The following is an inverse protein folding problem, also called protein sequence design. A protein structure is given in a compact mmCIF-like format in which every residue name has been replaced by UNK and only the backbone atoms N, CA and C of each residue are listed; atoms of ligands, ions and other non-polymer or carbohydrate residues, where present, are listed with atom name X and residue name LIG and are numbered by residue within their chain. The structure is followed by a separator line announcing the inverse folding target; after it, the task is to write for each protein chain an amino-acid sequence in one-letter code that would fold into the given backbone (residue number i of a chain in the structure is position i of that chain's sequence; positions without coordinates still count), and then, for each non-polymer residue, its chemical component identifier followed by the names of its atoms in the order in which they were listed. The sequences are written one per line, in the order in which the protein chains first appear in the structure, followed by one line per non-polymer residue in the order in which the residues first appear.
data_IF_456270339120
#
_entry.id   IF_456270339120
#
_cell.length_a   1.000
_cell.length_b   1.000
_cell.length_c   1.000
_cell.angle_alpha   90.00
_cell.angle_beta   90.00
_cell.angle_gamma   90.00
#
_symmetry.space_group_name_H-M   'P 1'
#
loop_
_entity.id
_entity.type
_entity.pdbx_description
1 polymer ?
#
# COMPACT_ATOMS: atom_id res chain seq x y z
N UNK A 1 -46.76 -5.60 21.06
CA UNK A 1 -46.46 -4.95 19.22
C UNK A 1 -45.31 -3.70 20.16
N UNK A 2 -43.95 -4.04 19.30
CA UNK A 2 -43.16 -3.26 18.35
C UNK A 2 -41.98 -2.45 19.49
N UNK A 3 -41.03 -2.38 19.35
CA UNK A 3 -39.96 -2.44 18.01
C UNK A 3 -39.04 -3.02 19.17
N UNK A 4 -37.92 -4.41 18.74
CA UNK A 4 -37.39 -4.53 17.42
C UNK A 4 -36.01 -3.69 17.14
N UNK A 5 -35.36 -3.91 17.77
CA UNK A 5 -33.51 -4.03 17.52
C UNK A 5 -33.65 -3.35 16.27
N UNK A 6 -32.82 -2.22 16.58
CA UNK A 6 -32.17 -1.06 15.97
C UNK A 6 -31.05 -0.70 16.51
N UNK A 7 -29.86 -1.00 16.59
CA UNK A 7 -28.58 -1.07 17.02
C UNK A 7 -27.02 -1.67 16.06
N UNK A 8 -27.50 -2.12 14.81
CA UNK A 8 -26.52 -3.20 14.46
C UNK A 8 -25.74 -2.44 12.93
N UNK A 9 -26.60 -0.81 12.40
CA UNK A 9 -26.10 -1.02 11.22
C UNK A 9 -24.87 0.21 10.97
N UNK A 10 -24.53 0.85 12.01
CA UNK A 10 -24.09 1.88 12.07
C UNK A 10 -21.94 1.84 12.19
N UNK A 11 -21.91 0.72 12.67
CA UNK A 11 -20.32 0.73 12.91
C UNK A 11 -19.52 -0.15 11.50
N UNK A 12 -20.63 -0.65 10.68
CA UNK A 12 -19.73 -1.64 9.74
C UNK A 12 -19.48 -0.08 8.56
N UNK A 13 -20.29 0.70 8.40
CA UNK A 13 -20.02 1.85 7.37
C UNK A 13 -19.11 2.30 7.62
N UNK A 14 -18.88 2.91 9.23
CA UNK A 14 -17.39 3.65 9.75
C UNK A 14 -16.24 2.66 9.02
N UNK A 15 -16.15 1.49 9.35
CA UNK A 15 -14.86 0.96 9.53
C UNK A 15 -14.57 0.58 7.81
N UNK A 16 -15.37 0.60 6.91
CA UNK A 16 -15.25 0.31 5.48
C UNK A 16 -15.07 1.71 4.98
N UNK A 17 -15.75 3.04 5.76
CA UNK A 17 -14.76 4.17 4.68
C UNK A 17 -13.31 4.42 5.30
N UNK A 18 -13.33 3.80 6.31
CA UNK A 18 -11.82 3.66 7.15
C UNK A 18 -10.44 3.10 6.24
N UNK A 19 -11.69 1.54 5.62
CA UNK A 19 -10.39 1.06 5.09
C UNK A 19 -10.11 1.48 3.62
N UNK A 20 -11.37 2.22 3.21
CA UNK A 20 -11.64 2.89 2.02
C UNK A 20 -10.42 4.00 1.91
N UNK A 21 -10.66 4.89 3.00
CA UNK A 21 -9.64 5.89 2.96
C UNK A 21 -7.78 5.26 3.29
N UNK A 22 -7.78 4.40 3.93
CA UNK A 22 -6.29 3.76 3.96
C UNK A 22 -5.79 3.36 2.45
N UNK A 23 -6.54 2.74 1.88
CA UNK A 23 -6.34 2.28 0.53
C UNK A 23 -6.12 3.26 -0.31
N UNK A 24 -7.13 4.46 -0.11
CA UNK A 24 -6.42 5.67 -1.14
C UNK A 24 -5.22 6.16 -0.76
N UNK A 25 -4.87 6.25 0.42
CA UNK A 25 -3.64 6.37 0.89
C UNK A 25 -2.24 6.07 0.61
N UNK A 26 -2.93 4.37 0.99
CA UNK A 26 -1.52 3.32 0.16
C UNK A 26 -1.66 3.77 -1.42
N UNK A 27 -2.52 3.79 -2.15
CA UNK A 27 -2.25 4.34 -3.71
C UNK A 27 -1.75 5.15 -3.81
N UNK A 28 -1.63 6.27 -3.32
CA UNK A 28 -1.28 7.66 -3.93
C UNK A 28 0.75 7.78 -3.18
N UNK A 29 0.86 6.86 -2.41
CA UNK A 29 2.27 6.32 -1.57
C UNK A 29 3.00 5.86 -2.60
N UNK A 30 2.12 4.84 -2.84
CA UNK A 30 2.80 3.74 -4.21
C UNK A 30 3.15 4.41 -5.44
N UNK A 31 1.97 5.15 -6.11
CA UNK A 31 2.34 5.83 -7.10
C UNK A 31 3.38 7.03 -6.98
N UNK A 32 3.96 7.37 -5.79
CA UNK A 32 4.62 8.71 -4.92
C UNK A 32 6.13 7.80 -5.49
N UNK A 33 5.99 6.69 -4.74
CA UNK A 33 7.41 6.00 -4.79
C UNK A 33 7.66 5.34 -6.23
N UNK A 34 6.84 4.82 -6.57
CA UNK A 34 6.98 4.33 -8.28
C UNK A 34 7.30 5.46 -9.23
N UNK A 35 6.79 7.23 -9.15
CA UNK A 35 7.51 7.90 -9.44
C UNK A 35 9.03 8.13 -9.17
N UNK A 36 9.55 8.13 -8.05
CA UNK A 36 10.66 8.26 -7.61
C UNK A 36 11.53 7.70 -8.21
N UNK A 37 11.16 6.41 -7.81
CA UNK A 37 12.23 5.02 -8.50
C UNK A 37 12.47 5.60 -10.22
N UNK A 38 11.03 5.96 -10.95
CA UNK A 38 10.98 5.47 -12.23
C UNK A 38 12.04 7.13 -12.94
N UNK A 39 11.76 7.79 -11.99
CA UNK A 39 11.93 9.67 -12.70
C UNK A 39 13.28 9.43 -12.09
N UNK A 40 14.08 9.22 -10.86
CA UNK A 40 15.06 10.24 -10.22
C UNK A 40 16.38 9.58 -10.39
N UNK A 41 17.29 9.89 -11.77
CA UNK A 41 17.99 9.76 -12.01
C UNK A 41 19.56 9.59 -11.36
N UNK A 42 19.69 10.18 -9.92
CA UNK A 42 20.67 10.26 -8.91
C UNK A 42 20.25 9.08 -7.60
N UNK A 43 19.18 8.23 -7.98
CA UNK A 43 19.04 7.60 -6.80
C UNK A 43 19.60 6.16 -7.31
N UNK A 44 19.99 5.54 -5.38
CA UNK A 44 20.60 4.34 -6.07
C UNK A 44 19.92 3.10 -6.02
N UNK A 45 19.88 2.17 -5.59
CA UNK A 45 19.50 1.02 -5.71
C UNK A 45 19.03 -0.15 -4.38
N UNK A 46 20.20 1.15 -3.52
CA UNK A 46 20.46 0.95 -2.04
C UNK A 46 18.87 1.79 -2.01
N UNK A 47 18.86 3.17 -2.09
CA UNK A 47 17.52 4.07 -1.51
C UNK A 47 16.21 3.61 -2.32
N UNK A 48 16.17 2.91 -2.88
CA UNK A 48 15.61 2.48 -3.99
C UNK A 48 14.77 0.97 -3.38
N UNK A 49 15.58 -0.04 -3.00
CA UNK A 49 15.53 -1.28 -1.83
C UNK A 49 14.99 -0.47 -0.75
N UNK A 50 15.13 0.58 -0.17
CA UNK A 50 15.17 0.98 1.07
C UNK A 50 13.69 1.50 0.81
N UNK A 51 13.11 2.26 -0.47
CA UNK A 51 12.08 3.11 -0.09
C UNK A 51 11.02 1.43 -0.03
N UNK A 52 11.21 0.63 -1.18
CA UNK A 52 10.58 -0.38 -1.20
C UNK A 52 9.83 -1.30 0.34
N UNK A 53 11.19 -1.19 1.08
CA UNK A 53 10.94 -1.64 2.43
C UNK A 53 10.45 -0.63 3.35
N UNK A 54 10.75 0.47 3.15
CA UNK A 54 9.57 1.83 3.77
C UNK A 54 8.22 1.35 3.29
N UNK A 55 8.28 1.48 2.42
CA UNK A 55 6.16 1.32 1.79
C UNK A 55 5.77 0.00 1.82
N UNK A 56 6.62 -0.87 2.25
CA UNK A 56 6.14 -2.46 3.02
C UNK A 56 5.91 -1.97 4.18
N UNK A 57 6.56 -1.62 5.33
CA UNK A 57 6.53 -1.49 6.61
C UNK A 57 5.33 -0.33 6.96
N UNK A 58 5.00 0.72 5.49
CA UNK A 58 3.96 1.62 6.06
C UNK A 58 2.41 0.73 5.69
N UNK A 59 2.14 0.12 4.24
CA UNK A 59 1.64 -0.41 4.55
C UNK A 59 0.95 -1.50 5.27
N UNK A 60 2.17 -2.22 5.94
CA UNK A 60 1.52 -3.34 7.13
C UNK A 60 1.36 -2.86 8.13
N UNK A 61 1.80 -1.12 8.62
CA UNK A 61 1.06 -0.59 9.48
C UNK A 61 -0.51 -0.13 9.82
N UNK A 62 -0.75 0.21 7.99
CA UNK A 62 -1.93 0.28 7.84
C UNK A 62 -2.91 -0.60 8.01
N UNK A 63 -2.66 -2.18 7.41
CA UNK A 63 -3.26 -3.23 7.32
C UNK A 63 -2.51 -4.43 8.15
N UNK A 64 -2.21 -4.49 9.18
CA UNK A 64 -1.33 -5.66 10.05
C UNK A 64 -1.88 -6.96 9.12
N UNK A 65 -2.69 -7.63 8.70
CA UNK A 65 -3.45 -8.63 8.67
C UNK A 65 -3.28 -9.05 7.34
N UNK A 66 -2.78 -8.10 6.27
CA UNK A 66 -2.78 -7.63 4.58
C UNK A 66 -1.84 -7.92 3.92
N UNK A 67 -0.73 -8.65 4.78
CA UNK A 67 0.51 -8.78 4.55
C UNK A 67 0.55 -9.66 2.81
N UNK A 68 -0.31 -10.48 2.88
CA UNK A 68 -0.48 -11.25 1.59
C UNK A 68 -0.76 -10.92 0.22
N UNK A 69 -1.65 -9.95 0.64
CA UNK A 69 -2.15 -9.36 -0.53
C UNK A 69 -1.06 -7.89 -0.98
N UNK A 70 -0.78 -7.79 -0.17
CA UNK A 70 0.89 -6.69 -0.52
C UNK A 70 1.60 -7.60 -1.22
N UNK A 71 1.82 -8.63 -0.91
CA UNK A 71 3.34 -9.31 -1.45
C UNK A 71 2.79 -9.70 -3.18
N UNK A 72 1.42 -9.82 -3.03
CA UNK A 72 0.44 -10.08 -4.54
C UNK A 72 0.73 -8.94 -5.30
N UNK A 73 0.14 -8.12 -4.85
CA UNK A 73 -0.17 -6.56 -5.33
C UNK A 73 0.96 -5.99 -5.66
N UNK A 74 2.00 -5.06 -5.19
CA UNK A 74 2.87 -4.51 -5.21
C UNK A 74 4.30 -4.98 -4.92
N UNK A 75 4.47 -6.00 -4.46
CA UNK A 75 5.96 -6.37 -4.34
C UNK A 75 6.62 -6.68 -6.01
N UNK A 76 5.86 -7.33 -7.07
CA UNK A 76 5.88 -7.66 -7.90
C UNK A 76 6.23 -6.51 -9.09
N UNK A 77 5.82 -5.07 -8.98
CA UNK A 77 5.70 -4.37 -9.41
C UNK A 77 6.88 -3.39 -9.24
N UNK A 78 7.07 -3.03 -8.08
CA UNK A 78 8.44 -2.47 -7.27
C UNK A 78 9.33 -3.15 -7.41
N UNK A 79 9.58 -4.65 -7.57
CA UNK A 79 10.72 -5.44 -8.07
C UNK A 79 10.93 -5.33 -9.51
N UNK A 80 10.01 -5.35 -10.56
CA UNK A 80 9.99 -4.82 -12.29
C UNK A 80 10.55 -3.94 -11.89
N UNK A 81 10.00 -2.91 -11.68
CA UNK A 81 10.64 -1.37 -11.48
C UNK A 81 11.78 -1.11 -11.04
N UNK A 82 12.46 -1.77 -10.00
CA UNK A 82 13.84 -1.43 -9.40
C UNK A 82 14.65 -2.21 -10.64
N UNK A 83 14.44 -3.38 -10.82
CA UNK A 83 15.01 -4.33 -11.62
C UNK A 83 15.03 -3.57 -13.83
N UNK A 84 14.42 -3.29 -14.21
CA UNK A 84 14.33 -2.16 -15.38
C UNK A 84 15.41 -1.08 -15.18
N UNK A 85 14.78 0.02 -14.37
CA UNK A 85 15.47 1.09 -13.92
C UNK A 85 17.50 0.42 -13.55
N UNK A 86 17.70 -0.56 -12.87
CA UNK A 86 19.02 -0.82 -12.63
C UNK A 86 19.55 -2.15 -13.24
N UNK A 87 19.22 -2.53 -14.27
CA UNK A 87 19.55 -3.66 -15.01
C UNK A 87 19.72 -4.48 -14.39
N UNK A 88 19.03 -4.81 -13.63
CA UNK A 88 19.02 -5.93 -13.07
C UNK A 88 18.75 -7.38 -13.48
N UNK A 89 19.16 -8.39 -13.28
CA UNK A 89 18.72 -9.98 -13.93
C UNK A 89 18.83 -11.02 -13.19
#
# INVERSE_FOLDING_TARGET
MENSEQGGQGGNLSEAQEEARKIRRLQIMMSMVMSVISQDPDLTIEEASEMAANTKRAALAMFPDKEFAYDILYKPRLQRLINERFRIQ
#
